data_IF_364393589528
#
_entry.id   IF_364393589528
#
_cell.length_a   1.000
_cell.length_b   1.000
_cell.length_c   1.000
_cell.angle_alpha   90.00
_cell.angle_beta   90.00
_cell.angle_gamma   90.00
#
_symmetry.space_group_name_H-M   'P 1'
#
loop_
_entity.id
_entity.type
_entity.pdbx_description
1 polymer ?
#
# COMPACT_ATOMS: atom_id res chain seq x y z
N UNK A 1 10.51 16.65 -22.49
CA UNK A 1 11.28 15.46 -21.51
C UNK A 1 10.01 15.97 -19.88
N UNK A 2 8.88 15.25 -19.49
CA UNK A 2 8.69 15.48 -18.24
C UNK A 2 9.46 15.13 -16.90
N UNK A 3 9.93 16.38 -16.54
CA UNK A 3 10.90 15.88 -15.25
C UNK A 3 9.49 15.23 -13.86
N UNK A 4 10.42 13.42 -14.03
CA UNK A 4 9.77 13.14 -12.72
C UNK A 4 10.09 13.85 -11.83
N UNK A 5 8.74 14.18 -10.81
CA UNK A 5 8.75 14.91 -9.82
C UNK A 5 8.62 13.80 -8.93
N UNK A 6 10.28 13.29 -8.63
CA UNK A 6 10.68 12.55 -6.92
C UNK A 6 9.62 13.20 -6.40
N UNK A 7 8.48 12.69 -5.57
CA UNK A 7 7.59 13.21 -4.76
C UNK A 7 8.73 12.70 -3.23
N UNK A 8 9.90 13.51 -3.18
CA UNK A 8 10.45 13.34 -1.81
C UNK A 8 9.61 12.91 -0.28
N UNK A 9 8.29 13.45 -0.77
CA UNK A 9 7.47 13.32 0.84
C UNK A 9 6.90 11.82 0.63
N UNK A 10 7.26 10.89 1.77
CA UNK A 10 6.40 9.55 2.11
C UNK A 10 4.80 9.65 1.88
N UNK A 11 4.24 11.19 2.61
CA UNK A 11 3.12 10.81 2.72
C UNK A 11 2.34 11.22 1.35
N UNK A 12 2.93 11.34 0.49
CA UNK A 12 2.13 11.84 -1.25
C UNK A 12 2.55 10.12 -2.22
N UNK A 13 3.00 9.46 -1.10
CA UNK A 13 3.27 7.78 -1.68
C UNK A 13 2.06 6.90 -1.48
N UNK A 14 1.54 7.47 -0.49
CA UNK A 14 0.19 6.12 0.13
C UNK A 14 -1.02 6.87 -0.20
N UNK A 15 -1.73 6.59 -0.85
CA UNK A 15 -3.43 6.81 -0.46
C UNK A 15 -4.23 5.68 0.91
N UNK A 16 -4.19 6.75 1.97
CA UNK A 16 -5.11 6.08 3.27
C UNK A 16 -6.48 6.10 2.87
N UNK A 17 -6.98 4.84 2.51
CA UNK A 17 -8.38 4.17 2.33
C UNK A 17 -8.87 3.80 3.81
N UNK A 18 -10.18 4.49 4.43
CA UNK A 18 -10.72 4.55 5.29
C UNK A 18 -11.82 2.87 4.79
N UNK A 19 -11.58 1.74 5.77
CA UNK A 19 -12.44 0.87 5.48
C UNK A 19 -13.93 1.37 6.31
N UNK A 20 -15.08 0.62 6.00
CA UNK A 20 -16.29 0.76 6.40
C UNK A 20 -16.56 0.34 8.43
N UNK A 21 -15.89 -0.42 8.75
CA UNK A 21 -15.50 -0.86 9.95
C UNK A 21 -14.10 0.12 10.82
N UNK A 22 -13.87 1.36 10.04
CA UNK A 22 -13.23 2.78 10.96
C UNK A 22 -11.50 1.97 10.66
N UNK A 23 -11.22 1.05 10.30
CA UNK A 23 -9.63 0.94 9.73
C UNK A 23 -9.44 1.45 8.68
N UNK A 24 -7.85 1.81 8.89
CA UNK A 24 -7.51 2.36 7.85
C UNK A 24 -6.84 1.11 6.84
N UNK A 25 -6.52 1.51 5.49
CA UNK A 25 -5.64 0.40 4.60
C UNK A 25 -5.18 1.56 3.75
N UNK A 26 -3.98 0.64 3.07
CA UNK A 26 -3.16 1.03 1.96
C UNK A 26 -3.24 0.41 0.64
N UNK A 27 -2.99 0.97 -0.62
CA UNK A 27 -2.78 0.02 -1.65
C UNK A 27 -1.43 -1.11 -1.62
N UNK A 28 -1.04 -2.24 -1.65
CA UNK A 28 -0.39 -3.05 -2.06
C UNK A 28 0.28 -2.62 -3.22
N UNK A 29 -0.34 -2.05 -4.19
CA UNK A 29 0.64 -1.72 -5.62
C UNK A 29 1.44 -0.67 -5.12
N UNK A 30 1.01 0.45 -4.27
CA UNK A 30 1.68 1.52 -3.72
C UNK A 30 2.61 1.04 -2.92
N UNK A 31 2.58 0.68 -2.49
CA UNK A 31 3.87 -0.24 -1.40
C UNK A 31 5.08 -1.00 -2.05
N UNK A 32 4.45 -1.62 -2.50
CA UNK A 32 5.35 -2.43 -4.22
C UNK A 32 5.70 -1.88 -4.74
N UNK A 33 5.11 -0.35 -5.33
CA UNK A 33 6.20 0.92 -6.05
C UNK A 33 6.70 1.27 -5.12
N UNK A 34 6.60 1.98 -4.24
CA UNK A 34 7.75 2.60 -3.25
C UNK A 34 8.67 1.98 -2.85
N UNK A 35 8.38 0.70 -2.31
CA UNK A 35 9.76 -0.14 -2.13
C UNK A 35 10.65 -0.60 -3.55
N UNK A 36 10.67 0.27 -4.14
CA UNK A 36 10.95 -0.19 -5.90
C UNK A 36 11.53 -1.64 -6.23
N UNK A 37 10.54 -2.37 -5.72
CA UNK A 37 10.70 -4.23 -6.03
C UNK A 37 10.65 -4.27 -7.66
N UNK A 38 11.48 -5.39 -7.90
CA UNK A 38 12.03 -5.39 -9.36
C UNK A 38 11.04 -6.60 -9.80
N UNK A 39 10.45 -7.84 -8.92
CA UNK A 39 9.57 -8.32 -9.24
C UNK A 39 8.29 -8.40 -9.65
N UNK A 40 8.15 -9.11 -10.91
CA UNK A 40 6.48 -8.53 -11.08
C UNK A 40 5.46 -8.39 -9.79
N UNK A 41 4.64 -7.20 -9.54
CA UNK A 41 3.64 -7.04 -8.73
C UNK A 41 2.65 -8.57 -7.92
N UNK A 42 2.42 -9.55 -8.97
CA UNK A 42 1.49 -10.60 -8.44
C UNK A 42 2.22 -11.73 -7.98
N UNK A 43 3.66 -11.96 -8.57
CA UNK A 43 4.47 -12.95 -7.34
C UNK A 43 5.54 -12.55 -6.68
N UNK A 44 5.05 -10.90 -6.25
CA UNK A 44 5.77 -10.55 -5.02
C UNK A 44 4.21 -10.20 -3.82
N UNK A 45 3.22 -10.12 -4.34
CA UNK A 45 2.25 -10.49 -3.70
C UNK A 45 1.77 -11.67 -3.43
N UNK A 46 1.88 -12.59 -3.98
CA UNK A 46 1.92 -14.30 -3.25
C UNK A 46 2.55 -14.62 -2.54
N UNK A 47 4.14 -14.09 -2.43
CA UNK A 47 5.26 -14.57 -0.97
C UNK A 47 4.79 -13.53 -0.22
N UNK A 48 4.86 -12.09 -0.59
CA UNK A 48 4.68 -11.47 0.78
C UNK A 48 3.52 -11.39 1.34
N UNK A 49 2.00 -11.43 0.61
CA UNK A 49 1.05 -11.74 1.47
C UNK A 49 0.33 -13.18 1.68
N UNK A 50 1.53 -14.26 1.63
CA UNK A 50 1.11 -16.24 1.81
C UNK A 50 0.88 -15.99 3.59
N UNK A 51 1.24 -15.41 4.18
CA UNK A 51 0.92 -15.62 5.46
C UNK A 51 -0.53 -14.73 6.42
N UNK A 52 -0.66 -14.14 5.36
CA UNK A 52 -2.10 -13.09 5.99
C UNK A 52 -3.29 -13.74 5.36
N UNK A 53 -4.08 -13.78 6.08
CA UNK A 53 -5.98 -13.98 5.36
C UNK A 53 -6.37 -13.03 4.97
N UNK A 54 -6.89 -13.07 3.54
CA UNK A 54 -8.25 -12.08 3.03
C UNK A 54 -9.11 -11.78 4.13
N UNK A 55 -9.83 -10.76 3.87
CA UNK A 55 -10.76 -10.46 4.28
C UNK A 55 -10.91 -9.84 5.85
N UNK A 56 -9.37 -10.02 6.19
CA UNK A 56 -9.13 -9.93 7.48
C UNK A 56 -7.65 -8.73 7.46
N UNK A 57 -6.53 -9.26 6.90
CA UNK A 57 -5.28 -8.58 6.92
C UNK A 57 -5.55 -7.73 5.58
N UNK A 58 -6.04 -8.14 4.66
CA UNK A 58 -6.14 -7.47 3.33
C UNK A 58 -7.11 -7.87 2.54
N UNK A 59 -7.69 -7.45 1.39
CA UNK A 59 -8.80 -7.44 0.55
C UNK A 59 -8.60 -7.21 -0.67
N UNK A 60 -8.81 -8.44 -1.42
CA UNK A 60 -8.33 -7.64 -3.21
C UNK A 60 -9.37 -6.48 -3.52
N UNK A 61 -8.92 -6.01 -4.13
CA UNK A 61 -9.25 -4.59 -5.04
C UNK A 61 -8.46 -4.76 -6.77
N UNK A 62 -9.75 -4.33 -7.11
CA UNK A 62 -9.72 -3.84 -8.89
C UNK A 62 -9.51 -2.84 -9.36
N UNK A 63 -8.59 -1.90 -9.82
CA UNK A 63 -8.10 -1.17 -10.31
C UNK A 63 -8.24 -1.44 -12.32
N UNK A 64 -8.56 -0.43 -12.23
CA UNK A 64 -8.54 -0.47 -14.47
C UNK A 64 -7.67 0.54 -14.38
N UNK A 65 -7.19 0.19 -16.02
CA UNK A 65 -6.17 0.96 -16.66
C UNK A 65 -6.52 0.85 -17.88
N UNK A 66 -6.68 2.22 -18.46
CA UNK A 66 -6.57 2.19 -19.87
C UNK A 66 -4.81 2.04 -20.57
N UNK A 67 -5.48 0.68 -21.69
CA UNK A 67 -4.03 0.45 -22.41
C UNK A 67 -4.14 1.31 -23.65
N UNK A 68 -2.77 1.20 -24.22
CA UNK A 68 -2.64 1.68 -25.72
C UNK A 68 -3.88 1.52 -27.08
N UNK A 69 -4.78 0.82 -27.27
CA UNK A 69 -5.36 0.17 -27.84
C UNK A 69 -6.55 0.93 -27.09
N UNK A 70 -6.73 1.53 -26.62
CA UNK A 70 -8.07 2.42 -25.17
C UNK A 70 -9.05 0.95 -24.47
N UNK A 71 -8.51 -0.32 -24.88
CA UNK A 71 -9.22 -1.20 -23.82
C UNK A 71 -8.85 -0.70 -22.33
N UNK A 72 -9.87 -1.31 -21.86
CA UNK A 72 -9.88 -1.09 -20.04
C UNK A 72 -9.44 -2.73 -20.05
N UNK A 73 -8.24 -2.68 -18.86
CA UNK A 73 -7.20 -3.87 -18.47
C UNK A 73 -8.08 -3.83 -17.12
N UNK A 74 -8.86 -4.64 -16.10
CA UNK A 74 -8.39 -4.82 -15.15
C UNK A 74 -6.88 -4.80 -14.33
N UNK A 75 -7.07 -4.91 -13.10
CA UNK A 75 -5.31 -4.97 -12.50
C UNK A 75 -5.83 -5.12 -11.23
N UNK A 76 -5.74 -6.09 -10.80
CA UNK A 76 -5.66 -6.78 -9.59
C UNK A 76 -4.42 -5.95 -8.50
N UNK A 77 -5.12 -5.43 -7.45
CA UNK A 77 -4.51 -4.65 -6.31
C UNK A 77 -5.23 -5.55 -5.18
N UNK A 78 -4.25 -5.28 -3.61
CA UNK A 78 -4.75 -5.37 -2.73
C UNK A 78 -5.27 -4.14 -1.66
N UNK A 79 -6.14 -3.92 -0.94
CA UNK A 79 -6.25 -3.21 0.06
C UNK A 79 -5.52 -3.62 1.16
N UNK A 80 -4.33 -3.20 1.93
CA UNK A 80 -4.00 -4.30 2.95
C UNK A 80 -3.88 -3.10 4.38
N UNK A 81 -4.46 -3.79 5.20
CA UNK A 81 -4.35 -3.08 6.66
C UNK A 81 -2.98 -2.13 7.16
N UNK A 82 -2.86 -1.61 7.94
CA UNK A 82 -1.75 -0.76 8.37
C UNK A 82 -1.09 -1.41 8.93
N UNK A 83 -1.40 -2.46 9.53
CA UNK A 83 -0.51 -3.65 10.22
C UNK A 83 0.21 -4.53 9.77
N UNK A 84 -0.98 -4.96 8.52
CA UNK A 84 -0.46 -5.38 7.35
C UNK A 84 1.17 -4.88 6.72
N UNK A 85 0.61 -3.60 6.34
CA UNK A 85 1.70 -2.69 5.96
C UNK A 85 2.83 -2.20 6.09
N UNK A 86 2.79 -2.21 7.28
CA UNK A 86 4.17 -2.35 8.50
C UNK A 86 4.81 -3.83 8.23
N UNK A 87 4.06 -4.68 8.17
CA UNK A 87 4.99 -6.54 8.48
C UNK A 87 5.71 -6.27 7.34
N UNK A 88 4.82 -5.78 5.70
CA UNK A 88 5.46 -6.22 4.65
C UNK A 88 6.03 -5.26 4.34
N UNK A 89 6.52 -4.09 4.71
CA UNK A 89 7.53 -3.37 4.77
C UNK A 89 8.85 -3.80 5.03
N UNK A 90 8.48 -4.27 6.38
CA UNK A 90 9.40 -4.65 7.28
C UNK A 90 10.08 -6.12 6.66
N UNK A 91 9.64 -6.89 6.09
CA UNK A 91 10.02 -8.05 5.15
C UNK A 91 10.93 -7.65 3.95
N UNK A 92 10.73 -6.20 3.57
CA UNK A 92 11.80 -5.79 2.12
C UNK A 92 12.80 -6.09 2.72
N UNK A 93 13.45 -5.81 4.27
CA UNK A 93 14.64 -6.05 4.40
C UNK A 93 15.28 -4.18 3.89
N UNK A 94 14.76 -3.61 3.58
CA UNK A 94 15.55 -2.50 2.89
C UNK A 94 15.40 -0.83 3.87
N UNK A 95 16.30 -0.28 3.61
CA UNK A 95 15.93 1.24 4.27
C UNK A 95 14.89 1.64 4.40
N UNK A 96 13.87 1.93 2.97
CA UNK A 96 12.99 2.37 3.02
C UNK A 96 11.87 1.31 3.36
N UNK A 97 11.93 0.50 3.44
CA UNK A 97 10.96 -0.74 4.12
C UNK A 97 10.83 0.16 5.76
N UNK A 98 11.81 0.34 6.48
CA UNK A 98 12.04 0.72 7.50
C UNK A 98 11.40 2.18 7.69
N UNK A 99 11.65 2.94 6.77
CA UNK A 99 10.99 4.37 6.49
C UNK A 99 9.72 4.38 6.42
N UNK A 100 9.03 3.77 5.92
CA UNK A 100 7.44 3.69 5.76
C UNK A 100 6.68 2.77 6.99
N UNK A 101 7.68 1.89 7.47
CA UNK A 101 7.18 1.23 8.72
C UNK A 101 7.11 2.60 10.33
N UNK A 102 7.62 3.40 9.41
CA UNK A 102 7.93 4.08 10.87
C UNK A 102 6.63 5.39 10.12
N UNK A 103 6.28 5.82 8.71
CA UNK A 103 5.22 6.77 8.53
C UNK A 103 4.21 5.84 8.70
N UNK A 104 3.68 4.83 8.74
CA UNK A 104 2.61 3.77 8.97
C UNK A 104 1.92 3.78 10.32
N UNK A 105 3.08 4.00 11.57
CA UNK A 105 3.10 4.49 12.69
C UNK A 105 2.61 5.36 13.43
N UNK A 106 2.93 6.43 12.45
CA UNK A 106 2.60 8.22 12.58
C UNK A 106 0.98 8.03 12.23
N UNK A 107 1.38 7.67 10.84
CA UNK A 107 -0.45 7.40 10.73
C UNK A 107 -1.20 6.83 11.74
N UNK A 108 -1.44 5.65 11.98
CA UNK A 108 -1.99 5.09 13.20
C UNK A 108 -2.05 5.49 14.14
N UNK A 109 -0.67 6.63 14.60
CA UNK A 109 -1.11 7.21 15.60
C UNK A 109 -2.29 8.15 15.44
N UNK A 110 -1.56 9.09 14.20
CA UNK A 110 -2.73 9.91 14.06
C UNK A 110 -3.94 9.95 14.41
N UNK A 111 -4.68 8.71 13.57
CA UNK A 111 -5.69 8.02 13.46
C UNK A 111 -6.36 7.76 14.49
N UNK A 112 -5.67 7.12 15.05
CA UNK A 112 -6.28 7.10 16.69
C UNK A 112 -6.05 7.97 17.88
N UNK A 113 -5.91 9.24 17.41
CA UNK A 113 -5.90 10.14 18.00
C UNK A 113 -6.99 11.08 18.37
N UNK A 114 -7.56 11.40 19.88
CA UNK A 114 -9.06 11.47 20.12
C UNK A 114 -9.36 12.36 19.33
N UNK A 115 -8.58 13.34 18.48
CA UNK A 115 -9.31 14.64 17.84
C UNK A 115 -9.92 13.62 16.57
N UNK A 116 -9.13 12.38 16.43
CA UNK A 116 -10.20 11.72 14.90
C UNK A 116 -11.28 10.87 15.24
N UNK A 117 -11.30 10.50 15.96
CA UNK A 117 -12.38 9.54 17.00
C UNK A 117 -13.88 10.19 17.19
N UNK A 118 -13.42 11.78 17.59
CA UNK A 118 -14.82 12.46 18.07
C UNK A 118 -15.60 13.13 16.71
#
# INVERSE_FOLDING_TARGET
>A
MQALKTKSNIGEMFNIQEKENGEIAISARELYKALEVKKRFSAWAEINLKHFKENRDFTSVLTSTVVNNGAVRQLEDYALTLDVAKHVAMMSGTEKGFDFREYFIQVEKAWNSPEMIM
#
